data_IF_676342593120
#
_entry.id   IF_676342593120
#
_cell.length_a   1.000
_cell.length_b   1.000
_cell.length_c   1.000
_cell.angle_alpha   90.00
_cell.angle_beta   90.00
_cell.angle_gamma   90.00
#
_symmetry.space_group_name_H-M   'P 1'
#
loop_
_entity.id
_entity.type
_entity.pdbx_description
1 polymer ?
#
# COMPACT_ATOMS: atom_id res chain seq x y z
N UNK A 1 6.24 9.71 21.84
CA UNK A 1 4.96 9.05 21.62
C UNK A 1 4.82 9.85 20.26
N UNK A 2 4.77 9.59 18.99
CA UNK A 2 4.60 9.34 17.67
C UNK A 2 3.30 9.09 17.34
N UNK A 3 2.22 9.73 17.25
CA UNK A 3 0.76 9.20 16.70
C UNK A 3 1.03 8.91 15.10
N UNK A 4 0.52 7.91 14.71
CA UNK A 4 0.40 8.46 13.02
C UNK A 4 -0.67 8.47 12.55
N UNK A 5 -0.89 10.35 12.45
CA UNK A 5 -2.03 10.30 11.98
C UNK A 5 -1.38 10.69 10.59
N UNK A 6 -1.32 9.53 9.96
CA UNK A 6 -1.07 9.54 8.49
C UNK A 6 -2.87 9.06 7.75
N UNK A 7 -4.07 9.26 8.49
CA UNK A 7 -4.98 8.30 8.26
C UNK A 7 -6.22 9.72 8.05
N UNK A 8 -6.39 10.43 6.59
CA UNK A 8 -7.59 11.25 6.40
C UNK A 8 -8.54 10.97 7.10
N UNK A 9 -9.05 12.12 8.14
CA UNK A 9 -10.64 11.84 8.63
C UNK A 9 -11.56 11.68 7.99
N UNK A 10 -11.66 11.46 6.55
CA UNK A 10 -12.59 10.19 5.38
C UNK A 10 -12.20 8.93 5.42
N UNK A 11 -11.49 8.77 6.48
CA UNK A 11 -11.49 7.11 6.64
C UNK A 11 -12.41 6.64 7.51
N UNK A 12 -13.66 6.46 7.46
CA UNK A 12 -14.81 6.16 8.45
C UNK A 12 -14.31 4.79 8.83
N UNK A 13 -12.72 4.34 8.98
CA UNK A 13 -12.97 2.59 9.72
C UNK A 13 -13.06 2.92 11.10
N UNK A 14 -13.71 1.74 11.85
CA UNK A 14 -13.46 2.39 13.15
C UNK A 14 -12.22 1.98 13.50
N UNK A 15 -11.14 3.07 14.74
CA UNK A 15 -10.00 3.14 15.16
C UNK A 15 -9.33 1.66 15.54
N UNK A 16 -10.39 0.63 15.55
CA UNK A 16 -10.15 -0.89 16.53
C UNK A 16 -9.08 -1.79 15.35
N UNK A 17 -9.79 -1.70 14.07
CA UNK A 17 -8.88 -2.50 13.05
C UNK A 17 -7.74 -2.16 11.99
N UNK A 18 -8.02 -0.83 12.48
CA UNK A 18 -6.20 -0.23 11.53
C UNK A 18 -5.03 -0.86 11.83
N UNK A 19 -4.79 -0.99 13.16
CA UNK A 19 -3.45 -1.87 13.57
C UNK A 19 -3.01 -3.01 13.48
N UNK A 20 -3.96 -4.23 13.28
CA UNK A 20 -4.02 -5.82 12.53
C UNK A 20 -3.56 -5.38 10.86
N UNK A 21 -3.80 -4.48 9.64
CA UNK A 21 -3.54 -4.62 9.18
C UNK A 21 -2.57 -3.65 8.14
N UNK A 22 -2.37 -2.44 8.98
CA UNK A 22 -1.11 -1.90 9.05
C UNK A 22 -0.26 -2.48 8.79
N UNK A 23 0.23 -4.03 10.32
CA UNK A 23 1.31 -4.77 10.32
C UNK A 23 1.47 -5.35 9.38
N UNK A 24 -0.02 -6.20 8.58
CA UNK A 24 0.05 -6.94 7.43
C UNK A 24 1.24 -6.50 6.38
N UNK A 25 0.12 -4.84 6.40
CA UNK A 25 1.00 -4.11 5.18
C UNK A 25 2.81 -3.68 5.04
N UNK A 26 2.90 -3.49 6.60
CA UNK A 26 4.52 -3.80 7.01
C UNK A 26 4.99 -4.46 6.90
N UNK A 27 4.60 -5.78 6.91
CA UNK A 27 4.87 -7.26 6.90
C UNK A 27 6.09 -7.57 5.73
N UNK A 28 4.81 -7.26 4.80
CA UNK A 28 4.99 -7.34 3.55
C UNK A 28 5.89 -6.18 2.70
N UNK A 29 5.86 -4.89 3.00
CA UNK A 29 6.34 -4.04 2.77
C UNK A 29 8.16 -4.29 2.95
N UNK A 30 8.45 -5.08 4.43
CA UNK A 30 9.54 -5.29 5.26
C UNK A 30 10.44 -6.61 4.27
N UNK A 31 9.18 -7.50 3.83
CA UNK A 31 9.89 -8.47 3.44
C UNK A 31 10.16 -8.64 2.09
N UNK A 32 9.58 -7.99 1.31
CA UNK A 32 9.05 -8.07 -0.16
C UNK A 32 9.14 -7.43 -1.43
N UNK A 33 9.29 -6.04 -0.53
CA UNK A 33 8.98 -4.73 -1.47
C UNK A 33 10.28 -4.21 -1.84
N UNK A 34 10.76 -4.57 -3.33
CA UNK A 34 11.75 -4.00 -3.89
C UNK A 34 11.94 -2.64 -4.09
N UNK A 35 11.44 -1.83 -4.91
CA UNK A 35 10.81 -0.23 -5.12
C UNK A 35 9.27 0.30 -4.62
N UNK A 36 9.80 1.51 -4.97
CA UNK A 36 8.70 2.58 -4.70
C UNK A 36 8.93 3.65 -5.82
N UNK A 37 7.33 3.26 -6.37
CA UNK A 37 7.83 3.79 -8.05
C UNK A 37 6.38 4.89 -7.68
N UNK A 38 6.73 6.28 -8.43
CA UNK A 38 5.71 7.31 -8.52
C UNK A 38 4.99 7.57 -10.04
N UNK A 39 4.57 6.48 -10.72
CA UNK A 39 4.28 7.08 -12.33
C UNK A 39 3.49 8.01 -12.57
N UNK A 40 2.65 8.49 -11.55
CA UNK A 40 1.64 9.78 -11.68
C UNK A 40 1.53 10.61 -10.23
N UNK A 41 0.97 11.86 -10.34
CA UNK A 41 1.45 12.51 -9.12
C UNK A 41 -0.08 12.09 -7.65
N UNK A 42 -1.28 10.69 -8.75
CA UNK A 42 -2.34 10.15 -8.36
C UNK A 42 -1.90 8.77 -8.17
N UNK A 43 -0.99 7.89 -8.26
CA UNK A 43 -0.72 6.79 -8.93
C UNK A 43 0.91 6.60 -8.02
N UNK A 44 0.74 5.72 -6.99
CA UNK A 44 2.05 4.48 -6.54
C UNK A 44 2.41 3.47 -6.98
N UNK A 45 3.47 2.51 -7.38
CA UNK A 45 3.68 1.28 -8.25
C UNK A 45 4.02 0.86 -6.78
N UNK A 46 4.08 -0.29 -6.23
CA UNK A 46 4.92 -0.95 -5.27
C UNK A 46 5.44 -2.01 -6.11
N UNK A 47 6.77 -2.41 -6.17
CA UNK A 47 7.65 -3.77 -6.97
C UNK A 47 7.89 -4.64 -5.77
N UNK A 48 6.98 -5.90 -5.86
CA UNK A 48 7.38 -6.70 -4.78
C UNK A 48 8.38 -7.75 -5.57
N UNK A 49 9.39 -8.54 -4.78
CA UNK A 49 9.44 -9.48 -5.30
C UNK A 49 9.35 -10.97 -6.08
N UNK A 50 9.38 -11.79 -7.20
CA UNK A 50 8.41 -12.62 -7.78
C UNK A 50 8.83 -13.66 -6.54
N UNK A 51 8.18 -13.92 -5.59
CA UNK A 51 7.64 -15.23 -5.00
C UNK A 51 6.66 -15.60 -4.99
N UNK A 52 6.58 -17.64 -4.96
CA UNK A 52 5.26 -18.29 -4.88
C UNK A 52 4.19 -17.37 -3.76
N UNK A 53 2.62 -17.23 -4.26
CA UNK A 53 1.95 -16.62 -3.23
C UNK A 53 1.89 -14.98 -3.12
N UNK A 54 3.08 -14.34 -3.80
CA UNK A 54 3.19 -13.02 -3.34
C UNK A 54 1.54 -12.22 -4.21
N UNK A 55 1.70 -12.31 -5.46
CA UNK A 55 0.52 -12.06 -5.91
C UNK A 55 -0.63 -12.62 -5.53
N UNK A 56 -0.56 -13.43 -4.77
CA UNK A 56 -2.35 -13.81 -4.38
C UNK A 56 -2.13 -12.45 -3.15
N UNK A 57 -1.72 -13.11 -2.27
CA UNK A 57 -1.66 -12.60 -0.97
C UNK A 57 -1.81 -10.40 -1.51
N UNK A 58 -1.02 -10.30 -2.05
CA UNK A 58 -1.14 -8.57 -2.76
C UNK A 58 -2.48 -8.56 -3.01
N UNK A 59 -3.29 -9.46 -3.81
CA UNK A 59 -4.51 -9.57 -4.47
C UNK A 59 -5.57 -9.25 -3.30
N UNK A 60 -5.32 -10.22 -2.14
CA UNK A 60 -6.45 -10.38 -1.32
C UNK A 60 -6.37 -9.37 -0.20
N UNK A 61 -5.04 -8.52 -0.09
CA UNK A 61 -4.79 -7.14 1.03
C UNK A 61 -5.15 -6.16 -0.24
N UNK A 62 -5.03 -5.98 -0.89
CA UNK A 62 -5.78 -5.00 -1.88
C UNK A 62 -7.43 -4.91 -1.78
N UNK A 63 -7.95 -6.44 -2.40
CA UNK A 63 -9.21 -6.32 -2.52
C UNK A 63 -10.06 -6.22 -1.14
N UNK A 64 -9.18 -6.68 0.21
CA UNK A 64 -9.94 -6.25 1.34
C UNK A 64 -10.37 -4.76 1.98
N UNK A 65 -8.58 -4.07 1.48
CA UNK A 65 -8.33 -2.69 1.26
C UNK A 65 -9.37 -2.44 0.33
N UNK A 66 -9.56 -2.30 -0.41
CA UNK A 66 -10.55 -1.63 -1.27
C UNK A 66 -11.89 -1.49 -0.96
N UNK A 67 -12.21 -2.70 -0.35
CA UNK A 67 -14.16 -2.91 0.71
C UNK A 67 -13.85 -1.59 1.72
N UNK A 68 -13.02 -1.62 2.00
CA UNK A 68 -13.11 -0.53 3.43
C UNK A 68 -12.57 0.63 3.15
N UNK A 69 -11.79 1.33 2.35
CA UNK A 69 -11.53 2.65 1.93
C UNK A 69 -11.72 2.61 -0.12
N UNK A 70 -12.71 2.76 -0.27
CA UNK A 70 -13.50 2.31 -1.64
C UNK A 70 -12.88 4.00 -2.49
N UNK A 71 -12.06 5.13 -2.03
CA UNK A 71 -11.39 6.00 -2.76
C UNK A 71 -9.95 5.22 -3.34
N UNK A 72 -9.49 4.16 -2.75
CA UNK A 72 -8.20 3.61 -3.12
C UNK A 72 -8.72 2.39 -4.60
N UNK A 73 -8.19 3.00 -5.61
CA UNK A 73 -8.39 1.79 -7.01
C UNK A 73 -6.84 1.12 -6.20
N UNK A 74 -6.71 -0.06 -6.42
CA UNK A 74 -6.05 -0.72 -6.43
C UNK A 74 -5.96 -2.09 -7.90
N UNK A 75 -4.55 -1.90 -8.69
CA UNK A 75 -4.40 -2.70 -9.82
C UNK A 75 -3.31 -3.50 -9.11
N UNK A 76 -3.52 -4.76 -9.51
CA UNK A 76 -1.91 -5.94 -8.93
C UNK A 76 -1.92 -6.67 -10.65
N UNK A 77 -1.14 -6.36 -10.49
CA UNK A 77 -0.40 -7.74 -11.62
C UNK A 77 1.29 -8.39 -11.44
N UNK A 78 1.67 -9.15 -12.54
CA UNK A 78 2.76 -9.78 -12.35
C UNK A 78 3.48 -9.51 -13.96
N UNK A 79 4.63 -9.04 -13.78
CA UNK A 79 5.54 -8.78 -15.00
C UNK A 79 7.26 -9.31 -14.94
N UNK A 80 7.59 -9.21 -16.40
CA UNK A 80 9.10 -9.80 -15.67
C UNK A 80 9.89 -9.44 -14.95
N UNK A 81 10.04 -8.35 -14.11
CA UNK A 81 10.46 -7.93 -13.22
C UNK A 81 9.88 -8.06 -11.28
N UNK A 82 8.40 -8.62 -11.59
CA UNK A 82 7.74 -9.36 -10.63
C UNK A 82 6.73 -9.00 -10.39
N UNK A 83 6.30 -8.92 -9.47
CA UNK A 83 4.45 -8.52 -9.18
C UNK A 83 4.76 -6.80 -8.58
N UNK A 84 3.65 -6.57 -9.18
CA UNK A 84 3.78 -4.86 -8.87
C UNK A 84 2.03 -4.79 -8.32
N UNK A 85 1.45 -3.67 -7.37
CA UNK A 85 0.37 -2.95 -7.08
C UNK A 85 0.57 -1.89 -6.95
N UNK A 86 -0.45 -1.21 -8.12
CA UNK A 86 -0.34 0.31 -8.48
C UNK A 86 -1.66 0.44 -7.72
N UNK A 87 -1.24 1.61 -6.90
CA UNK A 87 -2.49 2.12 -6.10
C UNK A 87 -2.81 3.60 -6.63
N UNK A 88 -4.07 4.42 -7.19
CA UNK A 88 -4.73 5.08 -7.37
C UNK A 88 -5.32 5.58 -6.56
N UNK A 89 -5.67 7.44 -5.96
CA UNK A 89 -6.46 8.06 -5.69
C UNK A 89 -6.97 8.94 -6.66
N UNK A 90 -8.58 10.02 -6.15
CA UNK A 90 -8.77 10.72 -6.50
C UNK A 90 -7.42 11.94 -5.89
N UNK A 91 -8.29 13.36 -6.58
CA UNK A 91 -6.94 14.58 -5.83
C UNK A 91 -7.28 14.75 -4.21
N UNK A 92 -8.48 14.55 -4.40
CA UNK A 92 -8.91 15.06 -2.69
C UNK A 92 -8.01 13.95 -1.85
N UNK A 93 -8.06 12.71 -1.61
CA UNK A 93 -6.96 11.68 -1.24
C UNK A 93 -5.05 11.87 -1.59
N UNK A 94 -5.00 12.95 -2.15
CA UNK A 94 -3.46 12.67 -2.22
C UNK A 94 -2.48 12.57 -1.16
N UNK A 95 -3.06 13.47 0.02
CA UNK A 95 -1.97 13.51 0.80
C UNK A 95 -1.83 11.67 1.91
N UNK A 96 -3.22 11.02 1.75
CA UNK A 96 -3.07 9.47 2.03
C UNK A 96 -2.24 9.07 1.08
N UNK A 97 -2.07 9.00 -0.05
CA UNK A 97 -1.26 8.31 -1.04
C UNK A 97 -0.03 8.50 -1.22
N UNK A 98 0.20 10.24 -0.81
CA UNK A 98 1.85 10.65 -0.23
C UNK A 98 2.43 9.45 0.71
N UNK A 99 1.16 9.48 2.20
CA UNK A 99 1.88 9.08 3.79
C UNK A 99 2.04 7.26 3.29
N UNK A 100 1.14 6.78 2.58
CA UNK A 100 1.45 5.40 2.19
C UNK A 100 2.95 5.16 1.52
N UNK A 101 2.60 5.74 0.70
CA UNK A 101 4.54 5.66 -0.16
C UNK A 101 5.53 6.07 0.55
N UNK A 102 5.17 7.19 1.81
CA UNK A 102 6.27 7.70 2.59
C UNK A 102 7.17 6.21 3.43
N UNK A 103 5.83 5.58 4.08
CA UNK A 103 5.75 4.95 5.17
C UNK A 103 6.78 3.13 4.42
N UNK A 104 5.75 2.92 3.42
CA UNK A 104 6.57 2.02 2.16
C UNK A 104 7.72 2.10 2.16
N UNK A 105 8.67 3.08 1.58
CA UNK A 105 9.67 3.76 1.72
C UNK A 105 10.35 3.55 2.48
N UNK A 106 9.94 3.97 4.03
CA UNK A 106 10.98 3.64 5.53
C UNK A 106 10.98 2.46 5.79
N UNK A 107 9.87 1.40 5.13
CA UNK A 107 9.91 -0.37 5.93
C UNK A 107 10.36 -0.98 4.85
N UNK A 108 10.52 -0.65 3.90
CA UNK A 108 11.99 -0.79 2.61
C UNK A 108 13.57 -1.28 3.24
N UNK A 109 13.83 -2.27 3.48
CA UNK A 109 14.82 -2.23 4.32
C UNK A 109 15.96 -1.84 3.37
N UNK A 110 16.30 -0.28 3.78
CA UNK A 110 17.88 -0.57 3.41
C UNK A 110 19.44 -1.80 3.94
N UNK A 111 18.92 -1.90 2.71
CA UNK A 111 20.23 -3.24 2.55
C UNK A 111 21.40 -2.70 2.21
#
# INVERSE_FOLDING_TARGET
MTDPNWVPTSCTLPTAEQPLRVAEWDALFAERLETVERPAPLSVRLRLTAAEGVAEQVRELAGREGDCCSFFRFGTGSDAAGVYLDITVDRTHTAVLDALAERAALRRRIR
#
